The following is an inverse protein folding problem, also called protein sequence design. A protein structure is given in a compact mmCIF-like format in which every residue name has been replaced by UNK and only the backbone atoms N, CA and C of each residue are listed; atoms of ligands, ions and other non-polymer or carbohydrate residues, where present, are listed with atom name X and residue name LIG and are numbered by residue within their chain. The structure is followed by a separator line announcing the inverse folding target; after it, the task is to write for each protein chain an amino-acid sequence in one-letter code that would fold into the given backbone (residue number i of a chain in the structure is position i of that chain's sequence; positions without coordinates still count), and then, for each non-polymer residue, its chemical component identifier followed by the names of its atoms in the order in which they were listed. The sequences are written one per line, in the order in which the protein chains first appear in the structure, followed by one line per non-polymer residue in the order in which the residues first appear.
data_IF_208835047732
#
_entry.id   IF_208835047732
#
_cell.length_a   1.000
_cell.length_b   1.000
_cell.length_c   1.000
_cell.angle_alpha   90.00
_cell.angle_beta   90.00
_cell.angle_gamma   90.00
#
_symmetry.space_group_name_H-M   'P 1'
#
loop_
_entity.id
_entity.type
_entity.pdbx_description
1 polymer ?
#
# COMPACT_ATOMS: atom_id res chain seq x y z
N UNK A 1 22.74 -11.08 -10.69
CA UNK A 1 22.13 -11.36 -9.69
C UNK A 1 21.52 -12.50 -8.55
N UNK A 2 21.67 -12.09 -7.30
CA UNK A 2 21.38 -13.64 -6.48
C UNK A 2 19.89 -13.78 -6.46
N UNK A 3 19.57 -15.12 -5.92
CA UNK A 3 17.73 -15.08 -6.06
C UNK A 3 17.00 -14.58 -4.71
N UNK A 4 17.84 -14.34 -3.90
CA UNK A 4 17.17 -13.73 -2.64
C UNK A 4 16.55 -11.75 -3.70
N UNK A 5 17.48 -11.23 -4.14
CA UNK A 5 16.95 -9.35 -4.25
C UNK A 5 16.25 -10.26 -5.45
N UNK A 6 16.21 -10.90 -6.75
CA UNK A 6 15.74 -11.21 -7.69
C UNK A 6 14.34 -11.26 -6.78
N UNK A 7 13.55 -11.77 -5.69
CA UNK A 7 12.61 -12.30 -5.14
C UNK A 7 12.02 -10.62 -4.53
N UNK A 8 12.88 -10.33 -3.45
CA UNK A 8 12.88 -8.75 -3.00
C UNK A 8 12.12 -7.60 -4.15
N UNK A 9 12.68 -8.17 -5.26
CA UNK A 9 11.93 -7.04 -6.43
C UNK A 9 10.74 -7.11 -6.80
N UNK A 10 10.40 -8.71 -7.13
CA UNK A 10 9.70 -9.43 -7.27
C UNK A 10 7.86 -9.05 -5.81
N UNK A 11 8.28 -8.86 -5.17
CA UNK A 11 7.64 -8.38 -3.80
C UNK A 11 7.00 -7.52 -3.72
N UNK A 12 7.79 -6.12 -4.06
CA UNK A 12 7.79 -4.65 -4.23
C UNK A 12 6.92 -4.77 -5.47
N UNK A 13 6.80 -5.45 -6.96
CA UNK A 13 5.95 -5.22 -7.85
C UNK A 13 4.48 -5.80 -7.22
N UNK A 14 4.48 -6.60 -6.41
CA UNK A 14 3.46 -7.25 -6.46
C UNK A 14 2.74 -6.60 -5.13
N UNK A 15 3.79 -5.90 -4.02
CA UNK A 15 3.33 -4.74 -3.30
C UNK A 15 2.18 -3.51 -4.14
N UNK A 16 2.95 -3.42 -5.25
CA UNK A 16 1.93 -2.39 -6.31
C UNK A 16 0.93 -2.66 -6.46
N UNK A 17 0.87 -3.68 -7.12
CA UNK A 17 -0.51 -4.63 -7.03
C UNK A 17 -1.36 -4.85 -6.33
N UNK A 18 -0.84 -5.15 -4.85
CA UNK A 18 -1.71 -5.36 -3.51
C UNK A 18 -2.16 -3.92 -3.25
N UNK A 19 -1.62 -2.81 -3.92
CA UNK A 19 -2.19 -1.24 -3.72
C UNK A 19 -3.44 -1.11 -4.40
N UNK A 20 -3.39 -1.50 -6.07
CA UNK A 20 -4.15 -1.25 -6.50
C UNK A 20 -5.66 -2.12 -5.96
N UNK A 21 -4.80 -3.29 -5.63
CA UNK A 21 -6.48 -4.19 -5.41
C UNK A 21 -7.33 -3.54 -4.10
N UNK A 22 -6.51 -2.76 -3.38
CA UNK A 22 -7.33 -2.37 -2.14
C UNK A 22 -8.09 -1.07 -3.03
N UNK A 23 -8.18 -0.67 -4.16
CA UNK A 23 -9.43 -0.06 -4.67
C UNK A 23 -10.31 -0.48 -5.78
N UNK A 24 -9.71 -1.76 -5.96
CA UNK A 24 -10.44 -2.82 -6.57
C UNK A 24 -11.71 -3.72 -6.04
N UNK A 25 -11.30 -3.57 -4.41
CA UNK A 25 -11.96 -4.38 -4.16
C UNK A 25 -13.22 -4.98 -3.46
N UNK A 26 -13.97 -5.93 -3.81
CA UNK A 26 -15.44 -5.98 -4.21
C UNK A 26 -15.99 -5.68 -5.33
N UNK A 27 -15.36 -5.02 -6.49
CA UNK A 27 -15.92 -4.59 -7.26
C UNK A 27 -14.86 -5.02 -8.16
N UNK A 28 -14.15 -5.55 -8.18
CA UNK A 28 -13.99 -6.87 -9.68
C UNK A 28 -14.12 -7.54 -9.41
N UNK A 29 -13.87 -8.65 -10.00
CA UNK A 29 -14.41 -10.49 -10.22
C UNK A 29 -12.52 -10.71 -10.45
N UNK A 30 -12.16 -12.25 -9.44
CA UNK A 30 -10.84 -12.76 -9.16
C UNK A 30 -10.37 -12.99 -11.00
N UNK A 31 -11.06 -13.11 -12.11
CA UNK A 31 -10.36 -12.86 -13.13
C UNK A 31 -9.99 -11.91 -14.12
N UNK A 32 -10.80 -10.47 -13.62
CA UNK A 32 -10.37 -9.21 -13.55
C UNK A 32 -9.35 -8.61 -12.77
N UNK A 33 -9.01 -9.09 -11.53
CA UNK A 33 -8.08 -9.03 -10.73
C UNK A 33 -6.62 -9.64 -11.28
N UNK A 34 -6.55 -10.86 -11.56
CA UNK A 34 -5.64 -11.75 -12.30
C UNK A 34 -5.29 -10.96 -13.37
N UNK A 35 -6.19 -10.32 -14.32
CA UNK A 35 -6.11 -9.27 -16.02
C UNK A 35 -5.16 -8.50 -15.68
N UNK A 36 -5.74 -7.42 -14.27
CA UNK A 36 -5.37 -6.59 -14.28
C UNK A 36 -3.39 -6.87 -13.50
N UNK A 37 -3.56 -7.49 -12.12
CA UNK A 37 -2.25 -7.68 -11.93
C UNK A 37 -0.90 -8.04 -13.14
N UNK A 38 -1.47 -8.84 -14.29
CA UNK A 38 -0.27 -9.26 -15.17
C UNK A 38 -0.08 -7.88 -16.21
N UNK A 39 -1.04 -6.99 -15.83
CA UNK A 39 -0.81 -6.09 -17.29
C UNK A 39 -0.29 -4.62 -16.11
N UNK A 40 -0.73 -4.69 -14.97
CA UNK A 40 0.06 -3.87 -14.06
C UNK A 40 1.51 -4.27 -13.83
N UNK A 41 1.81 -5.66 -13.57
CA UNK A 41 3.28 -5.74 -13.52
C UNK A 41 4.26 -5.26 -15.04
N UNK A 42 3.66 -5.11 -15.58
CA UNK A 42 4.40 -4.71 -17.25
C UNK A 42 4.47 -3.06 -17.07
N UNK A 43 3.51 -2.55 -16.66
CA UNK A 43 3.61 -1.23 -16.25
C UNK A 43 4.38 -0.79 -15.17
N UNK A 44 4.35 -1.12 -14.03
CA UNK A 44 5.47 -1.04 -12.76
C UNK A 44 6.78 -1.35 -13.27
N UNK A 45 6.99 -2.28 -14.27
CA UNK A 45 8.51 -2.45 -14.27
C UNK A 45 9.24 -1.29 -15.43
N UNK A 46 8.11 -1.06 -16.73
CA UNK A 46 8.57 0.27 -17.49
C UNK A 46 8.75 1.30 -16.47
N UNK A 47 7.86 1.42 -15.42
CA UNK A 47 7.77 2.56 -14.57
C UNK A 47 8.90 2.99 -13.54
N UNK A 48 9.82 1.60 -13.07
CA UNK A 48 10.82 1.22 -12.50
C UNK A 48 12.05 1.68 -13.21
N UNK A 49 11.93 1.13 -14.40
CA UNK A 49 13.03 1.31 -15.37
C UNK A 49 13.05 2.79 -15.60
N UNK A 50 12.29 3.52 -15.43
CA UNK A 50 12.35 5.30 -16.27
C UNK A 50 12.62 5.61 -15.17
N UNK A 51 12.28 5.54 -13.98
CA UNK A 51 12.86 6.43 -12.49
C UNK A 51 14.20 5.98 -12.37
N UNK A 52 14.38 4.77 -12.42
CA UNK A 52 15.84 4.34 -12.05
C UNK A 52 16.99 4.73 -12.89
N UNK A 53 16.61 4.82 -14.40
CA UNK A 53 17.74 4.97 -15.44
C UNK A 53 17.88 6.04 -16.28
N UNK A 54 16.54 6.62 -16.28
CA UNK A 54 16.42 8.07 -16.96
C UNK A 54 16.55 9.25 -15.98
N UNK A 55 15.66 8.64 -14.75
CA UNK A 55 15.01 10.43 -14.06
C UNK A 55 16.14 10.26 -12.80
N UNK A 56 16.84 8.89 -12.35
CA UNK A 56 17.78 8.81 -11.26
C UNK A 56 17.30 8.82 -9.93
N UNK A 57 15.86 8.87 -9.95
CA UNK A 57 15.00 9.08 -8.68
C UNK A 57 15.97 8.50 -7.36
N UNK A 58 15.89 9.29 -6.21
CA UNK A 58 15.84 8.51 -5.17
C UNK A 58 14.59 7.85 -4.30
N UNK A 59 14.07 6.52 -4.25
CA UNK A 59 13.12 6.07 -3.83
C UNK A 59 13.21 4.70 -3.48
N UNK A 60 14.36 4.56 -2.14
CA UNK A 60 14.58 3.29 -1.68
C UNK A 60 13.28 2.73 -0.80
N UNK A 61 12.04 3.47 -0.64
CA UNK A 61 10.68 3.26 0.20
C UNK A 61 10.09 2.74 -0.85
N UNK A 62 10.12 2.68 -2.49
CA UNK A 62 9.04 3.24 -3.04
C UNK A 62 7.82 4.10 -2.79
N UNK A 63 8.22 5.27 -2.39
CA UNK A 63 7.34 5.73 -2.31
C UNK A 63 6.35 6.21 -3.29
N UNK A 64 7.22 6.42 -4.61
CA UNK A 64 6.77 7.01 -5.87
C UNK A 64 6.51 5.28 -7.17
N UNK A 65 7.51 4.92 -7.07
CA UNK A 65 7.43 3.60 -8.07
C UNK A 65 6.19 2.35 -7.46
N UNK A 66 6.14 2.72 -6.10
CA UNK A 66 5.32 1.10 -5.44
C UNK A 66 3.57 1.97 -5.19
N UNK A 67 3.68 3.16 -4.28
CA UNK A 67 3.05 3.57 -3.29
C UNK A 67 2.00 4.48 -4.10
N UNK A 68 2.29 5.59 -4.80
CA UNK A 68 1.95 6.59 -5.78
C UNK A 68 1.65 5.88 -7.18
N UNK A 69 2.38 5.04 -7.41
CA UNK A 69 2.13 4.32 -8.69
C UNK A 69 0.72 3.24 -8.40
N UNK A 70 0.58 2.59 -7.28
CA UNK A 70 -0.16 1.45 -7.12
C UNK A 70 -1.47 1.93 -7.14
N UNK A 71 -1.44 3.20 -5.95
CA UNK A 71 -2.87 4.05 -5.87
C UNK A 71 -3.34 4.71 -6.69
N UNK A 72 -2.99 5.10 -7.85
CA UNK A 72 -3.17 5.96 -9.07
C UNK A 72 -3.34 4.97 -9.79
N UNK A 73 -2.47 3.89 -10.38
CA UNK A 73 -3.04 2.38 -11.49
C UNK A 73 -4.66 2.05 -10.96
N UNK A 74 -4.55 1.45 -9.70
CA UNK A 74 -5.70 1.63 -9.08
C UNK A 74 -6.73 2.20 -9.21
N UNK A 75 -6.89 3.65 -8.82
CA UNK A 75 -7.86 4.31 -8.87
C UNK A 75 -8.46 4.63 -10.21
N UNK A 76 -7.48 4.66 -11.26
CA UNK A 76 -7.66 4.66 -12.76
C UNK A 76 -8.65 3.88 -13.01
N UNK A 77 -8.32 2.25 -12.73
CA UNK A 77 -9.67 1.46 -13.13
C UNK A 77 -10.26 1.31 -12.45
N UNK A 78 -10.47 1.85 -11.02
CA UNK A 78 -11.27 1.95 -10.47
C UNK A 78 -12.82 3.13 -11.14
N UNK A 79 -12.20 3.92 -12.00
CA UNK A 79 -12.95 4.81 -12.41
C UNK A 79 -13.32 4.54 -13.85
N UNK A 80 -12.76 3.05 -14.40
CA UNK A 80 -12.96 2.53 -15.90
C UNK A 80 -14.03 1.21 -15.49
N UNK A 81 -13.54 0.76 -14.58
CA UNK A 81 -14.55 -0.48 -14.28
C UNK A 81 -15.89 0.09 -13.09
N UNK A 82 -16.15 1.25 -13.01
CA UNK A 82 -17.10 1.84 -12.20
C UNK A 82 -18.42 1.03 -12.06
N UNK A 83 -18.29 0.68 -10.99
CA UNK A 83 -19.51 -0.79 -10.67
C UNK A 83 -20.71 0.29 -9.21
N UNK A 84 -21.08 1.29 -9.95
CA UNK A 84 -22.33 1.62 -9.01
C UNK A 84 -22.94 0.65 -7.97
N UNK A 85 -23.87 -0.45 -8.14
CA UNK A 85 -24.24 -1.32 -7.67
C UNK A 85 -23.33 -1.67 -6.36
N UNK A 86 -22.13 -1.75 -6.93
CA UNK A 86 -21.13 -2.37 -5.91
C UNK A 86 -20.90 -1.27 -5.18
N UNK A 87 -20.88 -0.08 -4.57
CA UNK A 87 -20.28 0.88 -4.22
C UNK A 87 -21.55 0.61 -3.45
N UNK A 88 -22.44 1.43 -3.64
CA UNK A 88 -23.61 1.43 -3.17
C UNK A 88 -24.50 0.38 -2.21
N UNK A 89 -23.20 -0.88 -1.99
CA UNK A 89 -23.87 -2.82 -1.46
C UNK A 89 -24.02 -1.99 0.19
N UNK A 90 -24.92 -2.77 0.55
CA UNK A 90 -24.84 -2.97 1.94
C UNK A 90 -24.22 -3.05 2.87
N UNK A 91 -23.18 -4.32 2.17
CA UNK A 91 -22.38 -4.94 2.90
C UNK A 91 -20.51 -4.51 2.42
N UNK A 92 -20.59 -3.41 1.97
CA UNK A 92 -19.51 -2.08 1.78
C UNK A 92 -19.65 -1.58 2.92
N UNK A 93 -18.70 -2.30 4.35
CA UNK A 93 -19.18 -1.77 5.72
C UNK A 93 -18.30 -2.99 5.89
N UNK A 94 -18.27 -2.43 7.14
CA UNK A 94 -17.12 -3.21 8.29
C UNK A 94 -17.72 -3.79 9.08
N UNK A 95 -17.43 -4.76 9.78
CA UNK A 95 -18.57 -5.16 11.03
C UNK A 95 -17.20 -5.41 11.83
N UNK A 96 -17.31 -5.71 13.55
CA UNK A 96 -16.62 -6.18 14.83
C UNK A 96 -15.41 -7.46 14.34
N UNK A 97 -15.73 -8.07 13.06
CA UNK A 97 -14.88 -9.34 13.49
C UNK A 97 -13.78 -9.06 12.20
N UNK A 98 -14.18 -8.62 11.05
CA UNK A 98 -13.49 -7.62 10.16
C UNK A 98 -12.51 -7.22 10.17
N UNK A 99 -12.80 -6.15 11.16
CA UNK A 99 -12.01 -5.12 11.88
C UNK A 99 -10.52 -5.75 12.67
N UNK A 100 -11.34 -6.56 13.49
CA UNK A 100 -10.27 -7.40 14.03
C UNK A 100 -9.29 -7.81 13.51
N UNK A 101 -9.79 -9.01 11.85
CA UNK A 101 -9.10 -9.27 10.81
C UNK A 101 -8.30 -8.81 9.96
N UNK A 102 -8.75 -6.94 9.82
CA UNK A 102 -8.18 -5.89 9.33
C UNK A 102 -6.73 -5.17 10.07
N UNK A 103 -7.06 -5.05 11.55
CA UNK A 103 -5.92 -5.11 12.78
C UNK A 103 -4.91 -6.34 12.54
N UNK A 104 -5.08 -7.16 12.55
CA UNK A 104 -3.84 -7.88 12.25
C UNK A 104 -3.67 -7.67 10.97
N UNK A 105 -3.12 -7.51 9.79
CA UNK A 105 -2.93 -7.19 8.70
C UNK A 105 -2.07 -5.99 8.58
N UNK A 106 -2.68 -4.96 9.53
CA UNK A 106 -2.20 -4.13 10.07
C UNK A 106 -1.44 -3.55 10.69
N UNK A 107 -0.75 -4.90 11.89
CA UNK A 107 0.08 -4.89 12.91
C UNK A 107 1.07 -5.51 12.05
N UNK A 108 0.71 -6.38 11.26
CA UNK A 108 2.12 -7.19 10.32
C UNK A 108 2.67 -6.08 9.31
N UNK A 109 1.74 -5.28 8.87
CA UNK A 109 2.06 -4.33 8.17
C UNK A 109 3.17 -3.17 9.24
N UNK A 110 2.84 -3.30 9.67
CA UNK A 110 3.42 -1.99 10.70
C UNK A 110 4.84 -2.65 11.42
N UNK A 111 4.78 -3.87 11.67
CA UNK A 111 6.21 -4.13 12.43
C UNK A 111 7.34 -4.36 11.18
N UNK A 112 6.87 -4.63 9.99
CA UNK A 112 7.65 -5.14 9.28
C UNK A 112 8.34 -3.86 8.15
N UNK A 113 7.34 -3.32 7.83
CA UNK A 113 7.35 -1.69 7.17
C UNK A 113 9.10 -1.10 7.24
N UNK A 114 9.57 -1.20 8.68
CA UNK A 114 11.12 -0.74 8.58
C UNK A 114 11.81 -1.31 7.60
N UNK A 115 11.87 -2.97 7.59
CA UNK A 115 12.76 -3.88 6.91
C UNK A 115 12.12 -3.65 5.59
N UNK A 116 10.69 -3.23 5.14
CA UNK A 116 10.50 -3.26 3.66
C UNK A 116 11.28 -1.61 3.52
N UNK A 117 11.17 -0.46 3.28
CA UNK A 117 12.15 0.75 3.14
C UNK A 117 13.65 0.41 3.32
N UNK A 118 13.73 -0.54 4.18
CA UNK A 118 15.62 -0.57 4.14
C UNK A 118 16.01 -1.93 3.55
N UNK A 119 15.30 -2.64 2.71
CA UNK A 119 15.57 -3.48 2.15
C UNK A 119 16.58 -3.66 1.03
N UNK A 120 16.76 -2.95 0.38
CA UNK A 120 17.31 -2.22 -0.96
C UNK A 120 18.83 -1.29 -0.26
N UNK A 121 18.44 -0.94 0.99
CA UNK A 121 19.51 -0.19 1.39
C UNK A 121 20.73 -0.88 1.73
N UNK A 122 21.83 -0.23 2.01
CA UNK A 122 23.00 -0.80 2.74
C UNK A 122 23.88 -0.28 3.62
N UNK A 123 24.55 -0.86 4.63
CA UNK A 123 25.26 -0.17 5.67
C UNK A 123 24.61 1.15 6.40
N UNK A 124 25.18 2.16 6.66
CA UNK A 124 24.64 3.62 7.63
C UNK A 124 23.24 3.62 6.71
N UNK A 125 23.20 3.91 5.36
CA UNK A 125 21.99 4.74 4.97
C UNK A 125 20.60 3.95 5.30
N UNK A 126 20.69 2.04 5.60
CA UNK A 126 19.52 0.60 5.78
C UNK A 126 19.25 1.12 7.15
N UNK A 127 20.37 1.60 8.45
CA UNK A 127 20.12 2.15 9.77
C UNK A 127 19.68 2.88 9.64
N UNK A 128 19.68 3.98 9.08
CA UNK A 128 18.97 5.13 9.07
C UNK A 128 17.54 5.08 8.18
N UNK A 129 17.23 4.44 7.13
CA UNK A 129 15.78 4.08 6.86
C UNK A 129 15.15 3.23 7.70
N UNK A 130 15.55 2.62 8.54
CA UNK A 130 14.53 1.25 9.40
C UNK A 130 14.46 2.57 10.71
N UNK A 131 15.75 3.38 10.86
CA UNK A 131 15.36 4.06 12.80
C UNK A 131 13.68 4.97 11.87
N UNK A 132 14.29 5.93 11.05
CA UNK A 132 13.49 6.64 10.60
C UNK A 132 11.81 5.97 10.37
N UNK A 133 11.92 5.12 9.63
CA UNK A 133 10.54 4.38 9.20
C UNK A 133 9.70 4.30 10.65
N UNK A 134 10.66 3.68 11.60
CA UNK A 134 10.23 3.64 12.94
C UNK A 134 9.35 4.86 13.22
N UNK A 135 10.19 6.28 13.86
CA UNK A 135 9.66 6.97 14.24
C UNK A 135 8.56 8.00 13.28
N UNK A 136 8.38 8.00 12.07
CA UNK A 136 7.03 8.02 10.94
C UNK A 136 6.05 8.09 11.29
N UNK A 137 6.44 6.40 11.50
CA UNK A 137 4.84 5.52 11.79
C UNK A 137 4.27 5.57 13.38
N UNK A 138 5.15 5.77 13.95
CA UNK A 138 5.38 6.14 15.36
C UNK A 138 3.71 7.63 15.74
N UNK A 139 4.49 8.61 15.45
CA UNK A 139 4.01 9.76 15.07
C UNK A 139 2.60 9.77 13.80
N UNK A 140 2.65 9.05 13.03
CA UNK A 140 1.24 8.75 12.14
C UNK A 140 0.58 8.19 12.65
N UNK A 141 0.60 7.19 13.92
CA UNK A 141 -0.29 6.73 14.51
C UNK A 141 -0.88 7.60 15.48
N UNK A 142 0.23 7.84 16.26
CA UNK A 142 -0.45 9.61 17.18
C UNK A 142 -1.37 10.12 16.57
N UNK A 143 -0.61 10.82 15.11
CA UNK A 143 -1.90 11.55 14.45
C UNK A 143 -2.85 11.31 14.28
N UNK A 144 -3.21 10.22 13.26
CA UNK A 144 -4.40 9.53 13.10
C UNK A 144 -5.01 9.51 14.15
N UNK A 145 -4.83 9.05 15.46
CA UNK A 145 -5.79 9.07 16.61
C UNK A 145 -6.29 9.93 16.83
N UNK A 146 -5.17 11.50 17.28
CA UNK A 146 -5.93 12.74 17.28
C UNK A 146 -6.92 13.02 16.32
N UNK A 147 -6.32 12.99 15.26
CA UNK A 147 -6.92 13.38 14.08
C UNK A 147 -8.53 12.60 13.90
N UNK A 148 -9.02 11.38 14.16
CA UNK A 148 -10.34 10.52 14.44
C UNK A 148 -10.64 11.05 15.26
N UNK A 149 -9.95 10.82 16.53
CA UNK A 149 -11.45 11.99 17.34
C UNK A 149 -11.48 13.07 17.21
N UNK A 150 -10.69 14.02 16.87
CA UNK A 150 -10.83 15.54 16.32
C UNK A 150 -11.95 15.45 15.42
N UNK A 151 -12.56 14.51 14.48
CA UNK A 151 -12.60 14.46 13.23
C UNK A 151 -14.15 13.94 13.50
N UNK A 152 -14.67 13.21 14.66
CA UNK A 152 -15.67 12.43 14.76
C UNK A 152 -16.23 13.54 15.79
N UNK A 153 -17.71 13.98 15.56
CA UNK A 153 -18.91 14.82 16.36
C UNK A 153 -19.03 14.20 18.16
N UNK A 154 -18.24 13.13 18.08
CA UNK A 154 -18.69 12.53 19.59
C UNK A 154 -16.82 11.89 19.96
N UNK A 155 -15.94 12.18 19.33
CA UNK A 155 -14.65 11.73 19.57
C UNK A 155 -14.38 10.85 20.10
N UNK A 156 -15.41 9.38 19.14
CA UNK A 156 -14.63 8.27 19.15
C UNK A 156 -13.55 7.92 18.27
N UNK A 157 -12.84 7.38 18.63
CA UNK A 157 -12.29 6.25 17.80
C UNK A 157 -12.59 5.54 16.27
N UNK A 158 -12.61 6.15 15.43
CA UNK A 158 -12.99 5.32 13.92
C UNK A 158 -12.10 3.82 13.53
N UNK A 159 -12.61 2.90 13.32
CA UNK A 159 -11.59 1.92 13.03
C UNK A 159 -11.11 2.19 12.07
N UNK A 160 -11.81 2.12 10.81
CA UNK A 160 -11.36 2.53 9.69
C UNK A 160 -10.27 3.56 9.25
N UNK A 161 -10.35 4.72 10.04
CA UNK A 161 -9.61 5.33 10.33
C UNK A 161 -8.38 5.43 10.96
N UNK A 162 -8.28 4.82 11.98
CA UNK A 162 -7.68 4.27 12.94
C UNK A 162 -6.36 2.93 12.67
N UNK A 163 -6.59 2.19 11.43
CA UNK A 163 -5.89 1.16 10.56
C UNK A 163 -5.11 1.55 9.82
#
# INVERSE_FOLDING_TARGET
LSLSYSLVLSDFAAAAVLITFGSMLGRASPFQLFGIAIFEVIFYSANNAINDHVFRAADVGGSMIIHSFGAYFGLACSVILQRKKAIEHPRNSSAYHSDMFAMIGTLFLWLFWPSFNGALASGNAQYRAIINTYFSMTGSVIATFIFSMALDGKRKLDMVTSL
#
